data_IF_335544774533
#
_entry.id   IF_335544774533
#
_cell.length_a   1.000
_cell.length_b   1.000
_cell.length_c   1.000
_cell.angle_alpha   90.00
_cell.angle_beta   90.00
_cell.angle_gamma   90.00
#
_symmetry.space_group_name_H-M   'P 1'
#
loop_
_entity.id
_entity.type
_entity.pdbx_description
1 polymer ?
#
# COMPACT_ATOMS: atom_id res chain seq x y z
N UNK A 1 -1.17 29.68 -1.58
CA UNK A 1 -2.38 29.83 -1.74
C UNK A 1 -2.01 28.26 -1.45
N UNK A 2 -2.51 27.70 -0.35
CA UNK A 2 -2.07 26.70 0.35
C UNK A 2 -3.55 26.07 1.43
N UNK A 3 -4.07 25.26 0.67
CA UNK A 3 -5.51 25.21 1.29
C UNK A 3 -6.01 23.66 0.86
N UNK A 4 -4.91 22.95 -0.07
CA UNK A 4 -5.60 21.21 -0.68
C UNK A 4 -4.97 20.47 0.04
N UNK A 5 -4.25 20.36 0.95
CA UNK A 5 -3.94 19.06 1.43
C UNK A 5 -4.63 18.92 2.72
N UNK A 6 -5.33 19.71 3.29
CA UNK A 6 -6.29 18.97 4.58
C UNK A 6 -7.50 18.42 3.98
N UNK A 7 -8.10 18.39 2.53
CA UNK A 7 -8.79 18.29 2.27
C UNK A 7 -9.12 16.95 1.35
N UNK A 8 -7.70 16.98 1.05
CA UNK A 8 -7.37 15.50 0.41
C UNK A 8 -7.12 14.49 1.36
N UNK A 9 -6.58 14.52 2.85
CA UNK A 9 -6.02 13.88 3.93
C UNK A 9 -7.32 13.32 4.24
N UNK A 10 -8.72 14.48 4.34
CA UNK A 10 -9.67 14.24 4.98
C UNK A 10 -10.72 13.23 4.76
N UNK A 11 -10.60 13.11 3.02
CA UNK A 11 -11.12 11.52 2.09
C UNK A 11 -10.77 10.90 2.02
N UNK A 12 -9.24 10.73 2.10
CA UNK A 12 -8.50 9.80 2.25
C UNK A 12 -8.66 8.96 3.58
N UNK A 13 -8.56 9.54 4.35
CA UNK A 13 -9.50 8.95 5.49
C UNK A 13 -10.56 8.16 5.90
N UNK A 14 -11.82 8.76 5.28
CA UNK A 14 -12.97 8.70 5.46
C UNK A 14 -13.10 7.35 4.65
N UNK A 15 -12.81 7.54 3.31
CA UNK A 15 -12.46 6.08 2.85
C UNK A 15 -11.72 5.05 3.42
N UNK A 16 -10.12 5.06 3.98
CA UNK A 16 -10.02 4.06 4.32
C UNK A 16 -10.70 3.73 5.83
N UNK A 17 -11.09 3.94 6.86
CA UNK A 17 -11.89 4.08 7.75
C UNK A 17 -13.10 2.93 6.93
N UNK A 18 -14.03 3.28 6.09
CA UNK A 18 -15.00 2.65 5.86
C UNK A 18 -15.02 1.14 5.47
N UNK A 19 -13.99 1.10 5.44
CA UNK A 19 -13.59 -0.98 5.63
C UNK A 19 -13.75 -1.53 6.74
N UNK A 20 -13.47 -0.35 8.18
CA UNK A 20 -13.71 -1.00 9.82
C UNK A 20 -15.73 -1.38 9.68
N UNK A 21 -15.82 -2.39 10.46
CA UNK A 21 -17.12 -2.14 10.98
C UNK A 21 -17.59 -1.05 11.71
N UNK A 22 -16.97 -0.46 11.90
CA UNK A 22 -17.56 0.57 13.04
C UNK A 22 -16.60 2.11 12.40
N UNK A 23 -16.99 3.01 11.35
CA UNK A 23 -15.87 3.90 11.05
C UNK A 23 -15.38 5.12 11.08
N UNK A 24 -16.61 5.53 12.06
CA UNK A 24 -16.83 6.98 12.70
C UNK A 24 -15.76 6.88 14.18
N UNK A 25 -15.60 5.85 15.02
CA UNK A 25 -15.08 5.25 16.08
C UNK A 25 -14.01 4.83 15.52
N UNK A 26 -13.01 4.12 14.53
CA UNK A 26 -12.27 4.11 14.03
C UNK A 26 -11.22 5.24 13.57
N UNK A 27 -12.28 6.02 12.76
CA UNK A 27 -11.28 7.57 12.65
C UNK A 27 -10.99 8.52 14.21
N UNK A 28 -12.04 8.68 14.88
CA UNK A 28 -11.92 9.08 16.14
C UNK A 28 -10.97 8.85 16.99
N UNK A 29 -10.53 7.35 16.78
CA UNK A 29 -9.37 6.49 17.72
C UNK A 29 -8.22 7.01 16.63
N UNK A 30 -8.52 6.81 15.59
CA UNK A 30 -6.82 6.99 14.90
C UNK A 30 -6.28 8.70 15.24
N UNK A 31 -7.35 9.71 14.57
CA UNK A 31 -7.23 11.20 15.58
C UNK A 31 -6.63 11.30 16.49
N UNK A 32 -6.96 10.63 17.48
CA UNK A 32 -6.44 10.89 18.80
C UNK A 32 -5.40 9.85 19.20
N UNK A 33 -4.77 8.87 18.45
CA UNK A 33 -3.72 8.22 18.58
C UNK A 33 -2.41 9.22 18.46
N UNK A 34 -1.75 9.30 19.47
CA UNK A 34 -0.52 9.96 19.33
C UNK A 34 0.47 9.16 18.52
N UNK A 35 0.45 7.97 18.14
CA UNK A 35 1.10 6.83 17.17
C UNK A 35 0.45 7.36 16.23
N UNK A 36 -0.48 7.97 15.71
CA UNK A 36 -1.29 8.17 13.93
C UNK A 36 -1.03 6.44 13.18
N UNK A 37 -1.16 5.30 13.78
CA UNK A 37 -1.56 4.07 13.28
C UNK A 37 -2.61 4.07 13.45
N UNK A 38 -3.09 3.41 12.36
CA UNK A 38 -4.76 2.56 12.76
C UNK A 38 -4.44 0.87 11.95
N UNK A 39 -5.66 0.02 12.79
CA UNK A 39 -5.73 -1.49 12.06
C UNK A 39 -6.66 -1.56 11.77
N UNK A 40 -6.98 -1.69 10.00
CA UNK A 40 -8.21 -1.88 9.63
C UNK A 40 -8.15 -3.18 8.85
N UNK A 41 -9.30 -3.89 8.46
CA UNK A 41 -9.54 -4.83 7.51
C UNK A 41 -8.93 -4.77 6.50
N UNK A 42 -8.59 -5.85 5.64
CA UNK A 42 -8.63 -6.49 4.18
C UNK A 42 -9.88 -7.40 3.56
N UNK A 43 -10.10 -7.17 2.63
CA UNK A 43 -10.75 -8.16 1.89
C UNK A 43 -12.33 -7.31 1.55
N UNK A 44 -12.62 -6.29 2.13
CA UNK A 44 -13.95 -5.87 1.72
C UNK A 44 -13.84 -4.35 0.87
N UNK A 45 -12.61 -3.72 1.32
CA UNK A 45 -13.03 -2.61 -0.43
C UNK A 45 -11.93 -2.39 -0.75
N UNK A 46 -10.26 -3.89 -0.23
CA UNK A 46 -9.09 -3.50 -0.92
C UNK A 46 -8.87 -4.72 0.13
N UNK A 47 -7.68 -5.54 -0.93
CA UNK A 47 -6.88 -6.73 -0.50
C UNK A 47 -5.47 -5.49 -0.85
N UNK A 48 -4.70 -6.39 0.08
CA UNK A 48 -3.11 -5.50 0.11
C UNK A 48 -2.15 -7.04 -0.68
N UNK A 49 -1.44 -6.81 -1.95
CA UNK A 49 -0.25 -7.24 -2.34
C UNK A 49 0.99 -6.85 -2.07
N UNK A 50 1.14 -7.28 -1.43
CA UNK A 50 2.69 -7.31 -0.54
C UNK A 50 3.80 -7.53 -1.64
N UNK A 51 5.28 -6.99 -1.97
CA UNK A 51 6.10 -7.18 -2.88
C UNK A 51 7.67 -6.99 -1.63
N UNK A 52 7.96 -8.13 -2.06
CA UNK A 52 9.94 -8.04 -1.76
C UNK A 52 10.92 -6.46 -1.78
N UNK A 53 11.34 -6.01 -1.24
CA UNK A 53 11.79 -4.97 -1.02
C UNK A 53 12.85 -4.46 -2.65
N UNK A 54 13.55 -5.50 -3.27
CA UNK A 54 14.28 -5.82 -4.11
C UNK A 54 13.60 -5.74 -5.61
N UNK A 55 12.11 -5.67 -5.72
CA UNK A 55 11.78 -5.53 -6.95
C UNK A 55 10.55 -4.75 -6.70
N UNK A 56 9.94 -4.15 -5.18
CA UNK A 56 8.99 -3.45 -5.08
C UNK A 56 8.96 -1.85 -5.08
N UNK A 57 10.28 -1.75 -5.32
CA UNK A 57 10.38 -0.05 -5.89
C UNK A 57 10.75 -0.23 -7.55
N UNK A 58 11.17 -0.92 -8.22
CA UNK A 58 11.28 -0.66 -9.67
C UNK A 58 9.85 -0.91 -10.08
N UNK A 59 9.04 -1.92 -9.07
CA UNK A 59 7.71 -2.13 -9.37
C UNK A 59 6.79 -0.75 -9.71
N UNK A 60 6.98 -0.05 -8.67
CA UNK A 60 6.04 1.11 -8.54
C UNK A 60 6.41 2.33 -9.33
N UNK A 61 8.00 1.86 -10.03
CA UNK A 61 8.17 3.23 -10.32
C UNK A 61 7.88 2.60 -12.11
N UNK A 62 8.19 1.35 -12.14
CA UNK A 62 7.20 0.91 -13.77
C UNK A 62 5.84 1.59 -14.09
N UNK A 63 5.09 0.73 -12.87
CA UNK A 63 3.55 1.01 -12.71
C UNK A 63 3.52 2.47 -12.88
N UNK A 64 3.96 3.71 -12.01
CA UNK A 64 3.91 5.08 -12.46
C UNK A 64 3.75 5.68 -13.66
N UNK A 65 4.77 4.99 -14.78
CA UNK A 65 5.02 5.28 -16.54
C UNK A 65 3.86 4.69 -16.91
N UNK A 66 3.36 3.55 -16.28
CA UNK A 66 1.93 2.93 -17.14
C UNK A 66 0.14 3.43 -17.06
N UNK A 67 0.25 3.87 -15.97
CA UNK A 67 -0.97 5.10 -15.30
C UNK A 67 -0.72 6.28 -14.47
N UNK A 68 -1.19 7.29 -15.03
CA UNK A 68 -1.47 8.41 -14.32
C UNK A 68 -1.47 8.70 -13.15
N UNK A 69 -2.79 7.42 -13.10
CA UNK A 69 -3.51 7.38 -11.17
C UNK A 69 -3.06 6.16 -10.38
N UNK A 70 -2.12 5.57 -9.94
CA UNK A 70 -1.70 4.64 -9.76
C UNK A 70 -2.48 3.98 -8.26
N UNK A 71 -3.04 3.06 -7.49
CA UNK A 71 -3.77 3.28 -6.46
C UNK A 71 -2.96 2.98 -5.15
N UNK A 72 -3.45 3.30 -4.28
CA UNK A 72 -2.41 3.64 -2.90
C UNK A 72 -1.47 3.04 -3.10
N UNK A 73 -0.38 3.07 -2.18
CA UNK A 73 0.68 2.02 -2.18
C UNK A 73 1.55 2.72 -0.70
N UNK A 74 1.85 1.67 0.23
CA UNK A 74 2.27 1.69 1.34
C UNK A 74 3.87 1.37 1.48
N UNK A 75 4.73 1.70 1.96
CA UNK A 75 6.11 1.60 2.42
C UNK A 75 6.06 0.88 3.57
N UNK A 76 6.72 -0.30 4.23
CA UNK A 76 7.35 -0.94 5.15
C UNK A 76 5.63 -1.42 6.18
N UNK A 77 5.38 -2.63 5.75
CA UNK A 77 4.37 -3.28 6.22
C UNK A 77 4.29 -4.52 7.72
N UNK A 78 5.79 -4.19 8.13
CA UNK A 78 5.71 -5.27 9.35
C UNK A 78 7.76 -5.47 10.19
N UNK A 79 7.63 -5.94 11.15
CA UNK A 79 8.79 -5.74 12.30
C UNK A 79 10.14 -6.68 11.17
N UNK A 80 10.96 -6.07 11.10
CA UNK A 80 12.41 -6.77 10.15
C UNK A 80 13.03 -7.35 11.13
N UNK A 81 13.08 -9.13 11.03
CA UNK A 81 14.58 -9.57 10.98
C UNK A 81 14.79 -10.07 9.42
N UNK A 82 16.01 -10.20 9.10
CA UNK A 82 17.00 -9.97 9.39
C UNK A 82 17.94 -8.69 8.69
N UNK A 83 18.90 -7.66 9.07
CA UNK A 83 20.03 -7.47 7.96
C UNK A 83 20.01 -5.99 7.65
N UNK A 84 21.01 -5.28 8.18
CA UNK A 84 21.12 -3.75 7.93
C UNK A 84 20.74 -3.17 6.74
N UNK A 85 20.37 -3.94 5.62
CA UNK A 85 20.61 -3.28 4.16
C UNK A 85 19.33 -4.25 3.50
N UNK A 86 18.31 -4.94 3.97
CA UNK A 86 17.19 -4.82 3.47
C UNK A 86 16.44 -4.05 2.65
N UNK A 87 16.02 -3.71 1.51
CA UNK A 87 15.36 -2.77 0.68
C UNK A 87 13.76 -2.82 1.47
N UNK A 88 12.88 -1.94 1.54
CA UNK A 88 11.63 -1.41 2.04
C UNK A 88 10.89 -2.60 1.04
N UNK A 89 9.95 -3.39 2.18
CA UNK A 89 8.64 -4.51 1.31
C UNK A 89 7.69 -3.00 1.38
N UNK A 90 6.69 -3.66 0.13
CA UNK A 90 5.70 -2.32 -0.03
C UNK A 90 4.25 -3.18 -0.64
N UNK A 91 3.55 -2.40 -0.12
CA UNK A 91 1.98 -3.18 0.08
C UNK A 91 1.03 -2.15 -0.77
N UNK A 92 0.67 -2.85 -2.20
CA UNK A 92 -0.39 -2.38 -3.35
C UNK A 92 -1.61 -2.25 -2.90
N UNK A 93 -2.32 -1.70 -2.62
CA UNK A 93 -4.05 -1.32 -2.67
C UNK A 93 -4.51 -1.81 -4.08
N UNK A 94 -5.18 -3.21 -3.98
CA UNK A 94 -5.89 -4.04 -5.10
C UNK A 94 -7.33 -4.34 -5.01
N UNK A 95 -7.75 -4.41 -6.06
CA UNK A 95 -9.38 -4.81 -5.72
C UNK A 95 -9.81 -5.75 -5.17
N UNK A 96 -10.84 -6.16 -4.25
CA UNK A 96 -10.93 -7.38 -3.35
C UNK A 96 -11.05 -8.70 -4.20
N UNK A 97 -10.25 -9.33 -3.45
CA UNK A 97 -10.72 -11.35 -4.08
C UNK A 97 -9.43 -11.35 -4.62
N UNK A 98 -8.60 -10.36 -5.70
CA UNK A 98 -7.10 -10.20 -6.27
C UNK A 98 -6.34 -11.65 -5.07
N UNK A 99 -6.06 -11.54 -3.61
CA UNK A 99 -5.45 -12.44 -2.75
C UNK A 99 -6.31 -14.32 -2.98
N UNK A 100 -7.26 -14.04 -3.27
CA UNK A 100 -7.50 -15.29 -3.56
C UNK A 100 -6.96 -15.92 -4.83
N UNK A 101 -6.96 -15.56 -5.98
CA UNK A 101 -5.81 -16.21 -7.01
C UNK A 101 -4.76 -15.41 -7.36
N UNK A 102 -4.00 -14.96 -6.92
CA UNK A 102 -2.91 -13.89 -6.74
C UNK A 102 -1.10 -15.20 -6.45
N UNK A 103 -0.92 -15.23 -7.62
CA UNK A 103 0.19 -16.28 -7.87
C UNK A 103 1.23 -15.72 -8.10
N UNK A 104 2.77 -15.04 -6.98
CA UNK A 104 3.82 -14.63 -7.70
C UNK A 104 4.84 -14.79 -6.47
N UNK A 105 6.41 -15.70 -6.95
CA UNK A 105 7.10 -15.91 -5.75
C UNK A 105 7.87 -14.64 -4.55
N UNK A 106 7.61 -14.81 -3.71
CA UNK A 106 7.89 -14.19 -2.34
C UNK A 106 6.99 -12.57 -2.89
N UNK A 107 5.73 -13.27 -3.23
CA UNK A 107 4.78 -11.83 -2.49
C UNK A 107 3.68 -12.22 -1.75
N UNK A 108 2.93 -11.96 -0.84
CA UNK A 108 1.82 -11.99 0.07
C UNK A 108 1.48 -11.36 -0.25
N UNK A 109 -0.19 -12.04 0.37
CA UNK A 109 -1.25 -11.29 0.09
C UNK A 109 -2.63 -11.39 1.14
N UNK A 110 -2.82 -9.83 1.55
CA UNK A 110 -3.65 -9.98 2.70
C UNK A 110 -5.14 -9.39 1.87
N UNK A 111 -5.78 -10.29 2.58
CA UNK A 111 -7.19 -9.97 1.58
C UNK A 111 -8.20 -10.58 2.61
N UNK A 112 -9.24 -11.29 2.95
CA UNK A 112 -10.41 -11.40 3.86
C UNK A 112 -9.70 -12.03 4.94
N UNK A 113 -10.52 -11.47 6.28
CA UNK A 113 -9.42 -11.85 7.81
C UNK A 113 -8.20 -11.68 8.04
N UNK A 114 -7.56 -10.60 6.71
CA UNK A 114 -6.45 -10.12 7.16
C UNK A 114 -6.50 -9.04 7.86
N UNK A 115 -5.30 -7.96 8.46
CA UNK A 115 -5.38 -6.91 9.15
C UNK A 115 -4.50 -5.97 8.61
N UNK A 116 -4.30 -4.69 8.47
CA UNK A 116 -3.29 -3.86 7.38
C UNK A 116 -3.14 -2.71 8.45
N UNK A 117 -1.90 -2.33 8.89
CA UNK A 117 -1.00 -1.40 9.41
C UNK A 117 -1.33 -0.07 8.70
N UNK A 118 -1.96 1.22 8.98
CA UNK A 118 -2.17 2.28 8.40
C UNK A 118 -1.59 3.33 8.96
N UNK A 119 -0.35 4.19 7.89
CA UNK A 119 -0.55 5.44 8.91
C UNK A 119 -1.13 6.77 8.44
N UNK A 120 -1.51 7.72 9.36
CA UNK A 120 -2.46 8.58 8.81
C UNK A 120 -2.05 8.94 7.53
N UNK A 121 -2.72 9.71 6.28
CA UNK A 121 -2.76 9.84 5.15
C UNK A 121 -1.69 11.29 5.54
N UNK A 122 -0.01 11.36 4.27
CA UNK A 122 0.61 12.35 4.59
C UNK A 122 2.04 11.94 5.31
N UNK A 123 1.83 11.03 6.94
CA UNK A 123 2.64 11.16 7.73
C UNK A 123 3.46 10.05 7.62
N UNK A 124 4.63 9.96 8.60
CA UNK A 124 5.24 8.68 8.39
C UNK A 124 4.93 7.97 10.14
N UNK A 125 4.78 6.81 10.24
CA UNK A 125 4.60 6.32 12.14
C UNK A 125 4.73 4.60 12.17
N UNK A 126 5.17 4.60 13.11
CA UNK A 126 6.05 3.34 12.90
C UNK A 126 6.82 2.36 12.44
N UNK A 127 7.66 3.28 11.47
CA UNK A 127 8.53 2.77 10.03
C UNK A 127 7.79 2.79 8.98
N UNK A 128 5.87 2.87 8.87
CA UNK A 128 5.02 3.09 7.90
C UNK A 128 5.16 4.15 7.37
N UNK A 129 4.95 4.50 5.78
CA UNK A 129 4.50 5.37 5.35
C UNK A 129 3.59 5.36 4.04
N UNK A 130 3.16 5.86 3.50
CA UNK A 130 2.70 6.05 2.28
C UNK A 130 3.59 6.43 1.30
N UNK A 131 3.62 6.04 0.08
CA UNK A 131 4.32 6.15 -1.33
C UNK A 131 3.59 7.49 -2.05
N UNK A 132 2.38 6.08 -2.16
CA UNK A 132 0.91 7.15 -2.79
C UNK A 132 -0.13 7.29 -2.23
N UNK A 133 -0.79 7.95 -1.89
CA UNK A 133 -1.28 8.87 -0.92
C UNK A 133 -2.45 8.04 -1.29
N UNK A 134 -3.98 7.55 -0.79
CA UNK A 134 -5.30 7.33 -1.23
C UNK A 134 -5.90 8.83 -1.80
N UNK A 135 -6.60 9.04 -2.42
CA UNK A 135 -7.05 10.17 -3.24
C UNK A 135 -8.51 10.11 -2.60
N UNK A 136 -8.86 8.95 -2.21
CA UNK A 136 -10.50 9.10 -1.04
C UNK A 136 -11.39 8.68 -2.17
N UNK A 137 -10.86 8.68 -3.31
CA UNK A 137 -12.56 7.74 -4.44
C UNK A 137 -12.23 6.83 -4.49
N UNK A 138 -11.43 5.43 -3.42
CA UNK A 138 -11.55 4.24 -4.31
C UNK A 138 -10.74 4.11 -5.12
N UNK A 139 -9.58 4.66 -5.75
CA UNK A 139 -9.08 4.28 -6.67
C UNK A 139 -8.39 3.32 -6.21
N UNK A 140 -8.30 2.39 -7.10
CA UNK A 140 -6.70 0.66 -6.41
C UNK A 140 -5.98 0.53 -8.08
N UNK A 141 -5.24 -0.12 -7.21
CA UNK A 141 -4.06 -0.47 -8.59
C UNK A 141 -4.52 -1.81 -9.36
N UNK A 142 -4.97 -1.28 -10.68
CA UNK A 142 -5.05 -2.83 -11.62
C UNK A 142 -3.90 -4.43 -11.24
N UNK A 143 -4.50 -5.09 -10.93
CA UNK A 143 -3.91 -6.35 -10.67
C UNK A 143 -2.98 -6.59 -11.85
N UNK A 144 -3.47 -6.76 -13.68
CA UNK A 144 -2.76 -6.93 -14.48
C UNK A 144 -1.88 -5.55 -14.82
N UNK A 145 -1.79 -4.54 -14.70
CA UNK A 145 -0.95 -3.56 -14.84
C UNK A 145 0.40 -3.86 -13.87
N UNK A 146 -0.35 -4.03 -12.44
CA UNK A 146 0.54 -4.42 -11.41
C UNK A 146 1.66 -5.88 -11.75
N UNK A 147 0.80 -6.65 -12.46
CA UNK A 147 2.02 -7.84 -13.10
C UNK A 147 2.41 -7.65 -13.75
N UNK A 148 2.52 -6.95 -15.20
CA UNK A 148 3.41 -6.44 -15.86
C UNK A 148 4.63 -5.55 -15.57
N UNK A 149 4.14 -4.53 -14.55
CA UNK A 149 4.91 -3.82 -13.93
C UNK A 149 6.27 -4.82 -12.80
N UNK A 150 5.61 -5.53 -12.36
CA UNK A 150 6.54 -6.46 -11.36
C UNK A 150 7.28 -7.47 -12.35
N UNK A 151 6.80 -7.99 -13.72
CA UNK A 151 7.78 -8.82 -14.62
C UNK A 151 8.93 -7.71 -15.08
N UNK A 152 8.69 -6.62 -15.41
CA UNK A 152 9.67 -5.50 -16.01
C UNK A 152 10.49 -5.14 -14.70
N UNK A 153 10.02 -5.14 -13.83
CA UNK A 153 10.52 -5.03 -12.88
C UNK A 153 11.92 -5.52 -12.59
N UNK A 154 11.50 -7.14 -12.63
CA UNK A 154 12.28 -8.37 -12.15
C UNK A 154 13.11 -8.22 -13.46
N UNK A 155 12.71 -8.09 -14.57
CA UNK A 155 13.92 -7.91 -15.97
C UNK A 155 15.16 -7.00 -15.59
N UNK A 156 14.62 -5.73 -14.92
CA UNK A 156 15.90 -4.63 -14.94
C UNK A 156 16.32 -5.55 -13.58
N UNK A 157 15.86 -5.35 -12.85
CA UNK A 157 16.89 -5.92 -11.61
C UNK A 157 17.86 -7.13 -12.02
N UNK A 158 16.98 -8.48 -12.55
CA UNK A 158 18.29 -9.00 -13.24
C UNK A 158 18.94 -8.46 -14.04
N UNK A 159 19.25 -7.49 -14.71
CA UNK A 159 19.65 -6.93 -15.68
C UNK A 159 20.87 -6.15 -14.94
N UNK A 160 21.09 -5.52 -14.24
CA UNK A 160 21.78 -4.97 -12.98
C UNK A 160 22.86 -5.81 -12.29
N UNK A 161 22.28 -7.13 -11.96
CA UNK A 161 23.10 -8.05 -11.11
C UNK A 161 24.34 -8.85 -12.15
N UNK A 162 24.38 -8.26 -13.31
CA UNK A 162 25.31 -8.92 -14.72
C UNK A 162 25.91 -8.25 -14.69
N UNK A 163 25.79 -6.87 -14.60
CA UNK A 163 26.73 -5.79 -14.84
C UNK A 163 27.97 -5.82 -13.50
#
# INVERSE_FOLDING_TARGET
MSGTGGQGAGAAVRWLVSAAPDPEGRRRRWESDPRGLVLLPAGRHWDVLVLPGRIARPTLDVLTRLTGRPGPVLAHFGAVRHGPAAAPRMGFFVPPGVSEWWVATGTHAAGPGAWVVLPYPGRTAGGVRWLVVPDGSGTLTDPALLELAMHEAAALVAGEEKE
#
